data_IF_770436043407
#
_entry.id   IF_770436043407
#
_cell.length_a   1.000
_cell.length_b   1.000
_cell.length_c   1.000
_cell.angle_alpha   90.00
_cell.angle_beta   90.00
_cell.angle_gamma   90.00
#
_symmetry.space_group_name_H-M   'P 1'
#
loop_
_entity.id
_entity.type
_entity.pdbx_description
1 polymer ?
#
# COMPACT_ATOMS: atom_id res chain seq x y z
N UNK A 1 3.59 -8.37 -24.86
CA UNK A 1 4.47 -7.96 -24.17
C UNK A 1 4.83 -6.39 -24.93
N UNK A 2 4.37 -6.03 -26.06
CA UNK A 2 4.54 -4.68 -26.59
C UNK A 2 4.13 -3.62 -26.16
N UNK A 3 3.03 -3.60 -25.62
CA UNK A 3 1.51 -2.53 -23.95
C UNK A 3 2.65 -2.71 -23.15
N UNK A 4 3.54 -3.27 -22.59
CA UNK A 4 3.91 -3.28 -21.59
C UNK A 4 5.18 -1.57 -20.86
N UNK A 5 5.88 -1.79 -22.08
CA UNK A 5 6.30 -0.87 -21.74
C UNK A 5 5.74 0.29 -22.00
N UNK A 6 4.74 1.20 -23.52
CA UNK A 6 4.03 1.86 -22.90
C UNK A 6 3.18 2.06 -22.21
N UNK A 7 2.92 1.21 -21.69
CA UNK A 7 1.94 1.56 -20.45
C UNK A 7 2.61 1.87 -19.22
N UNK A 8 3.93 1.82 -19.07
CA UNK A 8 5.07 2.26 -18.01
C UNK A 8 5.45 3.98 -17.81
N UNK A 9 5.62 3.99 -19.43
CA UNK A 9 6.48 5.15 -19.94
C UNK A 9 4.81 6.33 -19.95
N UNK A 10 3.66 5.95 -20.07
CA UNK A 10 2.51 6.51 -20.05
C UNK A 10 1.81 7.04 -18.64
N UNK A 11 2.31 5.94 -17.90
CA UNK A 11 1.60 5.90 -15.94
C UNK A 11 3.09 6.15 -15.10
N UNK A 12 4.15 6.39 -15.75
CA UNK A 12 5.00 6.76 -14.76
C UNK A 12 5.30 7.87 -13.59
N UNK A 13 5.75 7.65 -12.96
CA UNK A 13 5.24 8.05 -11.29
C UNK A 13 4.78 10.07 -11.85
N UNK A 14 5.66 10.39 -11.99
CA UNK A 14 6.00 12.09 -12.54
C UNK A 14 4.17 12.57 -12.88
N UNK A 15 3.53 11.32 -13.86
CA UNK A 15 2.33 11.66 -14.68
C UNK A 15 1.50 11.08 -13.74
N UNK A 16 1.32 10.08 -13.29
CA UNK A 16 0.00 9.70 -12.13
C UNK A 16 -0.26 10.26 -10.91
N UNK A 17 1.23 10.74 -10.37
CA UNK A 17 1.18 10.95 -8.61
C UNK A 17 0.83 12.23 -8.72
N UNK A 18 0.60 13.28 -9.75
CA UNK A 18 -0.21 15.06 -9.59
C UNK A 18 -1.91 14.35 -9.63
N UNK A 19 -2.46 12.91 -10.31
CA UNK A 19 -3.59 13.11 -10.55
C UNK A 19 -4.15 12.36 -9.35
N UNK A 20 -3.11 10.92 -8.51
CA UNK A 20 -3.65 10.42 -7.42
C UNK A 20 -3.61 11.44 -6.37
N UNK A 21 -2.70 12.88 -5.84
CA UNK A 21 -2.89 13.27 -5.12
C UNK A 21 -4.04 14.48 -5.12
N UNK A 22 -3.88 14.96 -6.39
CA UNK A 22 -5.25 16.03 -6.37
C UNK A 22 -6.61 15.02 -6.03
N UNK A 23 -6.71 13.74 -6.71
CA UNK A 23 -7.98 12.85 -6.13
C UNK A 23 -8.42 13.03 -5.02
N UNK A 24 -6.95 12.68 -3.95
CA UNK A 24 -7.12 12.40 -2.89
C UNK A 24 -7.43 13.83 -1.87
N UNK A 25 -6.88 14.55 -2.15
CA UNK A 25 -7.00 16.27 -1.68
C UNK A 25 -8.22 16.85 -1.69
N UNK A 26 -8.89 16.33 -3.44
CA UNK A 26 -10.57 16.81 -3.32
C UNK A 26 -11.77 16.08 -2.50
N UNK A 27 -11.11 14.81 -2.46
CA UNK A 27 -11.81 14.08 -1.61
C UNK A 27 -11.85 14.19 0.03
N UNK A 28 -10.57 14.43 0.78
CA UNK A 28 -10.27 14.54 1.54
C UNK A 28 -11.07 16.74 2.37
N UNK A 29 -10.78 17.10 1.47
CA UNK A 29 -11.10 18.26 1.88
C UNK A 29 -12.84 18.67 1.21
N UNK A 30 -13.68 17.15 1.00
CA UNK A 30 -14.98 17.76 0.74
C UNK A 30 -15.43 17.38 1.90
N UNK A 31 -16.45 18.56 2.50
CA UNK A 31 -17.12 18.88 3.47
C UNK A 31 -18.06 18.09 4.36
N UNK A 32 -18.32 17.06 3.36
CA UNK A 32 -18.66 16.11 3.35
C UNK A 32 -18.32 14.60 3.91
N UNK A 33 -17.27 14.63 3.70
CA UNK A 33 -15.84 13.87 3.51
C UNK A 33 -15.30 13.81 5.34
N UNK A 34 -16.51 12.69 6.45
CA UNK A 34 -16.20 13.10 7.40
C UNK A 34 -15.18 11.85 8.25
N UNK A 35 -15.27 10.61 7.26
CA UNK A 35 -14.83 9.34 7.24
C UNK A 35 -13.43 9.42 7.81
N UNK A 36 -12.65 8.61 8.12
CA UNK A 36 -11.26 8.30 7.72
C UNK A 36 -10.86 8.00 6.60
N UNK A 37 -10.06 7.70 5.48
CA UNK A 37 -9.70 7.36 4.17
C UNK A 37 -8.41 6.41 4.43
N UNK A 38 -8.67 5.66 3.98
CA UNK A 38 -7.67 4.45 3.44
C UNK A 38 -7.52 4.18 1.84
N UNK A 39 -5.87 3.58 1.79
CA UNK A 39 -5.81 4.01 0.32
C UNK A 39 -5.03 2.09 0.45
N UNK A 40 -5.34 1.77 -0.63
CA UNK A 40 -4.62 0.11 -1.06
C UNK A 40 -4.11 0.19 -2.37
N UNK A 41 -2.91 -0.52 -2.56
CA UNK A 41 -1.99 -0.13 -3.69
C UNK A 41 -1.72 -1.44 -3.73
N UNK A 42 -1.99 -2.46 -5.30
CA UNK A 42 -1.50 -3.57 -5.68
C UNK A 42 -0.31 -2.97 -6.88
N UNK A 43 0.56 -4.09 -6.46
CA UNK A 43 1.53 -4.21 -8.04
C UNK A 43 2.03 -2.62 -8.70
N UNK A 44 2.19 -2.12 -9.81
CA UNK A 44 2.39 -0.72 -10.09
C UNK A 44 1.93 0.36 -8.93
N UNK A 45 0.41 0.38 -8.58
CA UNK A 45 -0.05 1.22 -7.75
C UNK A 45 0.61 1.15 -6.23
N UNK A 46 1.26 -0.10 -5.63
CA UNK A 46 2.11 -0.17 -4.44
C UNK A 46 3.13 0.95 -3.81
N UNK A 47 3.67 1.38 -5.06
CA UNK A 47 4.45 2.61 -4.85
C UNK A 47 3.59 3.97 -4.62
N UNK A 48 2.62 4.29 -5.00
CA UNK A 48 1.41 5.39 -4.87
C UNK A 48 0.95 5.64 -3.66
N UNK A 49 0.66 4.18 -3.25
CA UNK A 49 0.26 4.03 -1.73
C UNK A 49 1.11 4.19 -0.50
N UNK A 50 2.54 3.71 -0.83
CA UNK A 50 3.41 4.27 0.03
C UNK A 50 4.05 5.43 0.14
N UNK A 51 4.29 5.62 -1.03
CA UNK A 51 4.16 7.43 -0.74
C UNK A 51 3.41 8.25 -0.42
N UNK A 52 2.00 7.87 -0.22
CA UNK A 52 0.78 8.61 0.33
C UNK A 52 1.11 8.65 2.13
N UNK A 53 2.35 7.61 2.06
CA UNK A 53 2.58 7.44 3.96
C UNK A 53 3.92 8.44 3.81
N UNK A 54 4.77 8.78 3.13
CA UNK A 54 5.53 9.92 3.30
C UNK A 54 5.20 10.88 3.84
N UNK A 55 5.91 12.13 5.01
CA UNK A 55 5.69 13.12 5.62
C UNK A 55 6.35 14.29 4.24
N UNK A 56 5.70 14.05 3.04
CA UNK A 56 5.25 15.34 1.42
C UNK A 56 4.48 15.58 1.59
N UNK A 57 4.76 17.28 1.03
CA UNK A 57 3.89 18.27 0.91
C UNK A 57 2.55 17.91 -0.09
N UNK A 58 3.04 17.27 -0.96
CA UNK A 58 1.98 16.37 -2.19
C UNK A 58 0.91 14.89 -1.42
N UNK A 59 1.60 14.55 -0.63
CA UNK A 59 0.51 13.77 0.35
C UNK A 59 -0.18 14.10 1.44
N UNK A 60 -0.20 15.91 1.26
CA UNK A 60 -1.52 16.67 2.54
C UNK A 60 -1.82 17.48 1.66
N UNK A 61 -3.04 17.96 2.84
CA UNK A 61 -4.03 19.09 2.15
C UNK A 61 -3.02 20.24 2.24
N UNK A 62 -3.73 21.54 2.01
CA UNK A 62 -3.53 22.52 2.68
C UNK A 62 -2.92 22.87 3.90
N UNK A 63 -3.78 22.51 4.61
CA UNK A 63 -3.60 22.52 6.37
C UNK A 63 -2.84 21.65 6.85
N UNK A 64 -2.35 20.91 5.66
CA UNK A 64 -1.13 20.16 6.31
C UNK A 64 -1.70 18.60 6.70
N UNK A 65 -2.78 18.36 6.82
CA UNK A 65 -3.63 17.07 6.74
C UNK A 65 -3.11 15.80 6.11
N UNK A 66 -2.55 15.04 6.37
CA UNK A 66 -2.46 13.59 5.69
C UNK A 66 -3.63 13.25 4.51
N UNK A 67 -2.90 13.60 3.32
CA UNK A 67 -4.87 12.94 2.47
C UNK A 67 -4.95 11.68 2.71
N UNK A 68 -4.46 10.49 3.32
CA UNK A 68 -4.70 9.14 4.19
C UNK A 68 -4.58 9.00 5.32
N UNK A 69 -5.32 8.20 6.12
CA UNK A 69 -5.03 7.67 7.10
C UNK A 69 -4.12 6.15 7.29
N UNK A 70 -4.67 5.47 6.72
CA UNK A 70 -3.98 4.32 6.66
C UNK A 70 -3.59 3.40 5.15
N UNK A 71 -2.68 2.34 5.04
CA UNK A 71 -1.80 2.33 3.71
C UNK A 71 -1.95 1.20 3.79
N UNK A 72 -2.52 0.10 2.75
CA UNK A 72 -2.37 -1.35 2.38
C UNK A 72 -1.43 -1.29 1.31
N UNK A 73 -0.65 -2.67 0.88
CA UNK A 73 -0.27 -2.78 -0.19
C UNK A 73 0.29 -4.11 -0.19
N UNK A 74 -0.31 -4.53 -1.07
CA UNK A 74 0.22 -5.97 -2.00
C UNK A 74 1.15 -6.21 -2.91
N UNK A 75 2.28 -6.59 -2.99
CA UNK A 75 3.42 -6.97 -4.07
C UNK A 75 3.61 -5.63 -4.40
N UNK A 76 4.13 -4.61 -4.28
CA UNK A 76 3.99 -3.08 -4.75
C UNK A 76 5.62 -3.47 -5.48
N UNK A 77 5.72 -2.48 -6.58
CA UNK A 77 6.44 -2.67 -7.60
C UNK A 77 6.95 -1.11 -7.32
N UNK A 78 8.72 -1.30 -8.13
CA UNK A 78 8.92 -0.20 -8.00
C UNK A 78 9.52 0.31 -6.74
N UNK A 79 9.75 0.15 -6.05
CA UNK A 79 10.00 0.46 -4.81
C UNK A 79 11.33 0.40 -4.57
N UNK A 80 12.38 1.47 -4.42
CA UNK A 80 13.88 1.61 -3.65
C UNK A 80 13.67 1.93 -2.49
N UNK A 81 14.19 0.64 -2.04
CA UNK A 81 14.59 -0.21 -0.93
C UNK A 81 15.87 0.53 -0.03
N UNK A 82 16.44 1.09 0.58
CA UNK A 82 15.49 1.49 1.71
C UNK A 82 15.09 2.81 1.94
N UNK A 83 14.82 3.71 0.85
CA UNK A 83 14.47 5.23 0.90
C UNK A 83 13.49 5.12 0.84
N UNK A 84 12.53 4.31 -0.13
CA UNK A 84 10.99 4.72 0.08
C UNK A 84 10.16 3.96 1.51
N UNK A 85 11.00 3.25 1.99
CA UNK A 85 10.39 2.36 3.43
C UNK A 85 10.71 3.45 4.29
N UNK A 86 11.96 3.64 4.26
CA UNK A 86 12.88 4.57 5.66
C UNK A 86 11.52 5.97 5.65
N UNK A 87 10.82 6.31 4.88
CA UNK A 87 10.68 7.63 4.81
C UNK A 87 9.10 7.08 4.85
N UNK A 88 8.43 5.82 5.07
CA UNK A 88 7.03 5.93 6.06
C UNK A 88 6.68 6.37 7.49
N UNK A 89 5.74 7.35 7.08
CA UNK A 89 5.49 8.33 8.77
C UNK A 89 3.59 7.96 9.03
N UNK A 90 3.04 7.03 8.20
CA UNK A 90 1.89 7.06 8.32
C UNK A 90 1.95 5.19 8.41
N UNK A 91 0.93 4.81 8.89
CA UNK A 91 0.57 3.24 9.60
C UNK A 91 0.40 2.54 8.71
N UNK A 92 1.56 1.63 8.18
CA UNK A 92 1.27 0.54 6.49
C UNK A 92 1.29 -0.69 6.78
N UNK A 93 0.56 -1.59 6.21
CA UNK A 93 0.28 -3.33 6.24
C UNK A 93 1.02 -3.29 4.95
N UNK A 94 1.92 -4.31 4.54
CA UNK A 94 2.58 -4.91 3.55
C UNK A 94 2.44 -6.56 3.23
N UNK A 95 1.57 -6.55 2.01
CA UNK A 95 1.56 -8.29 1.82
C UNK A 95 2.46 -8.61 0.86
N UNK A 96 3.73 -9.26 0.88
CA UNK A 96 4.45 -9.87 0.17
C UNK A 96 4.79 -11.36 -0.45
N UNK A 97 5.30 -11.99 -1.52
CA UNK A 97 5.70 -13.28 -1.26
C UNK A 97 7.10 -13.22 -1.43
N UNK A 98 7.30 -14.12 -0.74
CA UNK A 98 9.28 -14.29 -0.81
C UNK A 98 9.51 -14.74 -2.33
N UNK A 99 8.61 -15.11 -3.19
CA UNK A 99 9.42 -15.43 -4.49
C UNK A 99 8.75 -14.37 -5.15
N UNK A 100 8.27 -13.43 -5.32
CA UNK A 100 8.05 -11.63 -5.84
C UNK A 100 9.55 -12.05 -6.56
N UNK A 101 9.17 -12.09 -8.06
CA UNK A 101 10.19 -11.38 -9.04
C UNK A 101 10.78 -10.04 -9.38
N UNK A 102 9.75 -9.18 -8.56
CA UNK A 102 10.00 -7.92 -8.92
C UNK A 102 10.06 -7.20 -7.64
N UNK A 103 10.33 -7.67 -6.46
CA UNK A 103 11.16 -7.22 -4.64
C UNK A 103 11.33 -8.44 -4.30
N UNK A 104 13.30 -8.11 -4.39
CA UNK A 104 14.23 -9.44 -4.14
C UNK A 104 13.82 -9.76 -2.92
N UNK A 105 13.55 -10.91 -2.27
CA UNK A 105 14.16 -11.00 -1.12
C UNK A 105 15.03 -10.33 -0.16
N UNK A 106 16.12 -10.09 -0.21
CA UNK A 106 16.93 -9.19 0.21
C UNK A 106 16.01 -7.66 0.81
N UNK A 107 15.47 -7.44 -0.10
CA UNK A 107 14.23 -5.95 0.09
C UNK A 107 13.28 -6.02 1.13
N UNK A 108 12.68 -7.42 0.63
CA UNK A 108 11.51 -7.45 1.57
C UNK A 108 12.23 -8.05 2.89
N UNK A 109 13.24 -8.32 3.44
CA UNK A 109 13.82 -8.62 4.79
C UNK A 109 14.46 -6.93 5.17
N UNK A 110 14.83 -6.50 4.50
CA UNK A 110 15.03 -4.65 4.39
C UNK A 110 14.06 -3.96 4.95
N UNK A 111 12.90 -4.07 4.31
CA UNK A 111 11.73 -3.42 4.57
C UNK A 111 11.07 -3.97 5.69
N UNK A 112 10.90 -5.07 6.00
CA UNK A 112 10.49 -5.62 7.40
C UNK A 112 11.17 -4.93 8.35
N UNK A 113 12.73 -5.01 8.52
CA UNK A 113 13.42 -4.69 9.46
C UNK A 113 13.23 -3.03 10.05
N UNK A 114 13.52 -2.61 8.40
CA UNK A 114 13.20 -0.90 8.70
C UNK A 114 11.56 -0.44 9.28
N UNK A 115 10.79 -0.81 8.92
CA UNK A 115 9.29 -1.33 9.58
C UNK A 115 9.12 -1.30 11.01
N UNK A 116 9.45 -2.71 11.32
CA UNK A 116 9.79 -3.15 12.90
C UNK A 116 10.83 -2.03 13.81
N UNK A 117 11.76 -0.96 13.07
CA UNK A 117 12.23 -0.07 14.17
C UNK A 117 11.61 0.94 14.05
N UNK A 118 10.54 1.11 13.45
CA UNK A 118 9.76 2.08 13.89
C UNK A 118 8.61 2.33 14.92
N UNK A 119 8.84 2.89 16.15
CA UNK A 119 8.17 2.73 17.25
C UNK A 119 7.07 4.09 17.33
N UNK A 120 7.01 4.56 15.86
CA UNK A 120 5.80 5.75 16.12
C UNK A 120 4.99 5.47 14.85
N UNK A 121 5.21 4.28 13.84
CA UNK A 121 4.15 3.86 13.25
C UNK A 121 3.92 2.38 13.28
N UNK A 122 2.43 2.42 13.53
CA UNK A 122 2.18 1.14 13.70
C UNK A 122 1.79 0.41 12.27
N UNK A 123 2.81 -0.83 11.82
CA UNK A 123 2.84 -1.63 10.34
C UNK A 123 3.09 -2.59 11.05
N UNK A 124 3.07 -3.70 9.59
CA UNK A 124 3.03 -5.23 9.69
C UNK A 124 3.81 -5.47 8.61
N UNK A 125 4.11 -6.47 8.07
CA UNK A 125 4.68 -6.82 6.74
C UNK A 125 4.37 -8.61 6.64
N UNK A 126 3.37 -9.14 6.02
CA UNK A 126 2.93 -10.47 5.88
C UNK A 126 3.88 -11.08 4.76
N UNK A 127 4.59 -11.67 5.31
CA UNK A 127 5.26 -12.36 4.17
C UNK A 127 4.73 -14.10 3.64
N UNK A 128 4.29 -14.17 2.75
CA UNK A 128 3.49 -15.68 1.77
C UNK A 128 4.99 -16.36 1.46
N UNK A 129 4.40 -17.52 1.97
CA UNK A 129 5.54 -18.12 1.24
C UNK A 129 5.12 -19.00 -0.04
N UNK A 130 6.21 -18.90 -0.76
CA UNK A 130 6.03 -19.09 -2.57
C UNK A 130 5.62 -18.50 -3.61
N UNK A 131 4.59 -17.25 -2.76
CA UNK A 131 3.89 -16.55 -3.50
C UNK A 131 4.63 -15.82 -4.31
N UNK A 132 3.97 -15.76 -5.44
CA UNK A 132 4.48 -14.90 -6.81
C UNK A 132 4.18 -13.48 -6.61
N UNK A 133 4.74 -12.59 -7.79
CA UNK A 133 4.34 -11.04 -7.72
C UNK A 133 2.76 -11.19 -8.70
N UNK A 134 2.04 -10.33 -7.74
CA UNK A 134 0.53 -10.20 -8.08
C UNK A 134 -0.45 -11.57 -7.59
N UNK A 135 0.01 -12.52 -6.43
CA UNK A 135 -0.52 -13.58 -5.83
C UNK A 135 -1.81 -12.82 -5.34
N UNK A 136 -1.70 -11.56 -4.94
CA UNK A 136 -3.11 -11.46 -3.99
C UNK A 136 -4.44 -11.00 -4.84
N UNK A 137 -4.07 -10.73 -6.42
CA UNK A 137 -4.57 -10.39 -7.24
C UNK A 137 -5.14 -10.91 -8.40
N UNK A 138 -3.88 -11.92 -8.60
CA UNK A 138 -4.27 -12.95 -9.96
C UNK A 138 -4.83 -14.97 -9.73
N UNK A 139 -4.65 -14.80 -8.62
CA UNK A 139 -5.30 -16.37 -8.29
C UNK A 139 -6.48 -16.79 -8.93
N UNK A 140 -6.65 -17.82 -9.64
CA UNK A 140 -7.68 -18.23 -10.58
C UNK A 140 -8.81 -18.45 -9.13
N UNK A 141 -9.73 -17.70 -8.46
CA UNK A 141 -10.97 -18.49 -8.50
C UNK A 141 -11.78 -19.87 -9.33
N UNK A 142 -11.19 -20.47 -10.17
CA UNK A 142 -11.78 -21.79 -10.40
C UNK A 142 -10.95 -23.14 -9.88
N UNK A 143 -9.70 -22.65 -9.08
CA UNK A 143 -9.46 -23.55 -7.81
C UNK A 143 -9.60 -22.76 -6.32
N UNK A 144 -10.30 -23.26 -5.80
CA UNK A 144 -10.39 -22.45 -4.80
C UNK A 144 -9.28 -23.14 -3.70
N UNK A 145 -9.13 -24.10 -3.78
CA UNK A 145 -8.34 -25.36 -2.97
C UNK A 145 -6.84 -25.01 -2.87
N UNK A 146 -6.35 -24.22 -3.87
CA UNK A 146 -5.50 -23.58 -4.47
C UNK A 146 -4.78 -23.06 -3.45
N UNK A 147 -3.22 -23.17 -3.28
CA UNK A 147 -1.89 -22.43 -2.16
C UNK A 147 -2.46 -21.10 -2.27
N UNK A 148 -2.54 -20.79 -3.86
CA UNK A 148 -2.27 -19.22 -4.42
C UNK A 148 -4.03 -18.36 -4.01
N UNK A 149 -4.73 -19.05 -4.15
CA UNK A 149 -6.28 -18.62 -3.88
C UNK A 149 -6.46 -18.70 -2.65
N UNK A 150 -6.02 -19.63 -1.50
CA UNK A 150 -5.72 -18.74 -0.20
C UNK A 150 -5.38 -17.67 0.43
N UNK A 151 -4.21 -17.82 -0.14
CA UNK A 151 -3.08 -16.64 0.32
C UNK A 151 -3.61 -15.44 -0.33
N UNK A 152 -4.42 -15.25 -1.63
CA UNK A 152 -5.10 -14.26 -2.17
C UNK A 152 -6.42 -13.94 -0.98
N UNK A 153 -6.94 -14.60 -0.62
CA UNK A 153 -7.37 -14.51 0.18
C UNK A 153 -7.53 -14.13 1.82
N UNK A 154 -6.28 -14.65 1.80
CA UNK A 154 -5.91 -14.47 3.59
C UNK A 154 -5.36 -12.52 3.43
N UNK A 155 -4.44 -12.52 2.16
CA UNK A 155 -3.91 -10.84 1.71
C UNK A 155 -5.16 -10.03 1.63
N UNK A 156 -6.39 -10.10 0.76
CA UNK A 156 -7.61 -9.79 1.46
C UNK A 156 -7.96 -9.57 2.79
N UNK A 157 -8.20 -10.61 3.58
CA UNK A 157 -8.36 -10.42 4.79
C UNK A 157 -7.65 -9.99 5.59
N UNK A 158 -6.23 -9.64 5.48
CA UNK A 158 -4.99 -9.29 5.89
C UNK A 158 -5.72 -7.09 5.94
N UNK A 159 -5.86 -6.95 4.45
CA UNK A 159 -6.22 -5.61 4.28
C UNK A 159 -7.54 -5.04 4.83
N UNK A 160 -8.61 -5.72 4.87
CA UNK A 160 -10.39 -5.90 5.41
C UNK A 160 -9.29 -5.58 7.11
N UNK A 161 -8.82 -6.38 7.87
CA UNK A 161 -8.80 -6.44 9.42
C UNK A 161 -7.63 -5.11 9.34
N UNK A 162 -7.02 -4.94 8.43
CA UNK A 162 -5.87 -3.82 8.74
C UNK A 162 -6.73 -2.22 8.93
N UNK A 163 -7.56 -1.96 7.62
CA UNK A 163 -8.28 -0.72 7.69
C UNK A 163 -9.12 -0.98 8.60
N UNK A 164 -9.97 -1.99 9.07
CA UNK A 164 -10.67 -1.84 10.74
C UNK A 164 -10.35 -1.65 11.78
N UNK A 165 -9.16 -2.07 12.07
CA UNK A 165 -8.17 -1.45 13.03
C UNK A 165 -8.14 -0.17 13.08
N UNK A 166 -7.55 0.46 12.19
CA UNK A 166 -7.02 1.80 12.04
C UNK A 166 -8.32 2.62 11.76
N UNK A 167 -9.17 2.26 11.26
CA UNK A 167 -10.69 3.16 11.57
C UNK A 167 -11.39 3.45 12.56
N UNK A 168 -10.78 2.44 13.30
CA UNK A 168 -11.59 2.42 14.89
C UNK A 168 -10.74 3.33 15.82
N UNK A 169 -9.17 3.67 15.25
CA UNK A 169 -8.58 4.51 16.13
C UNK A 169 -8.79 6.19 15.88
N UNK A 170 -8.91 5.97 14.51
CA UNK A 170 -9.13 7.51 13.90
C UNK A 170 -10.74 7.85 14.50
N UNK A 171 -11.90 7.22 14.69
CA UNK A 171 -12.86 8.12 14.80
C UNK A 171 -12.74 8.69 16.30
N UNK A 172 -13.48 9.91 16.69
CA UNK A 172 -13.10 10.19 17.70
C UNK A 172 -14.22 9.49 18.59
N UNK A 173 -14.00 9.28 19.67
CA UNK A 173 -14.76 8.97 20.79
C UNK A 173 -15.91 9.45 21.33
N UNK A 174 -17.41 8.94 20.75
CA UNK A 174 -18.71 9.29 20.97
C UNK A 174 -18.42 9.47 22.69
N UNK A 175 -18.41 10.52 23.26
CA UNK A 175 -18.29 10.97 24.18
C UNK A 175 -19.95 11.42 24.80
#
# INVERSE_FOLDING_TARGET
MADFLPFLYRNRLSVCWPRVSKFLRELREDKNTVLPVGIAGFCWGGLHAIKLSHNIAEAKTESRRPLVDAVFTAHPSNLNVPQDIGNVELNLSIAIGDDDGVMSAKQIREAEAILAAKTDVDSEVVIYPEAKHGFSIRASRAKPDSQETRQAEEAERQAIKWFQRQFKTTQPSQS
#
